data_IF_356715555407
#
_entry.id   IF_356715555407
#
_cell.length_a   1.000
_cell.length_b   1.000
_cell.length_c   1.000
_cell.angle_alpha   90.00
_cell.angle_beta   90.00
_cell.angle_gamma   90.00
#
_symmetry.space_group_name_H-M   'P 1'
#
loop_
_entity.id
_entity.type
_entity.pdbx_description
1 polymer ?
#
# COMPACT_ATOMS: atom_id res chain seq x y z
N UNK A 1 52.21 -35.16 30.25
CA UNK A 1 51.34 -34.43 30.29
C UNK A 1 51.22 -33.07 29.38
N UNK A 2 52.69 -32.94 28.10
CA UNK A 2 52.96 -31.69 27.38
C UNK A 2 52.21 -31.78 26.26
N UNK A 3 51.25 -32.47 25.74
CA UNK A 3 50.73 -32.29 24.47
C UNK A 3 49.52 -31.52 24.43
N UNK A 4 48.68 -31.49 25.17
CA UNK A 4 47.54 -30.52 25.53
C UNK A 4 47.61 -28.89 25.53
N UNK A 5 48.74 -28.67 25.86
CA UNK A 5 48.82 -27.62 26.60
C UNK A 5 49.13 -26.28 24.72
N UNK A 6 49.50 -26.83 23.89
CA UNK A 6 50.03 -26.36 23.10
C UNK A 6 49.00 -26.48 21.97
N UNK A 7 47.71 -27.11 21.97
CA UNK A 7 46.63 -26.82 21.38
C UNK A 7 45.92 -25.84 21.78
N UNK A 8 45.64 -25.64 22.82
CA UNK A 8 45.16 -24.38 23.24
C UNK A 8 45.10 -23.07 22.20
N UNK A 9 46.42 -22.43 22.00
CA UNK A 9 45.85 -21.13 21.28
C UNK A 9 45.14 -21.48 19.78
N UNK A 10 45.68 -22.57 19.51
CA UNK A 10 44.60 -23.36 17.96
C UNK A 10 43.30 -22.89 18.27
N UNK A 11 42.33 -23.81 19.57
CA UNK A 11 41.15 -23.68 19.66
C UNK A 11 40.56 -22.33 20.24
N UNK A 12 41.35 -21.45 20.72
CA UNK A 12 41.09 -20.15 21.09
C UNK A 12 41.01 -19.44 19.59
N UNK A 13 42.03 -19.43 18.54
CA UNK A 13 41.99 -18.90 17.32
C UNK A 13 40.62 -19.37 16.33
N UNK A 14 40.26 -21.43 16.12
CA UNK A 14 38.91 -21.21 16.04
C UNK A 14 37.77 -21.30 16.66
N UNK A 15 37.75 -20.94 17.90
CA UNK A 15 36.86 -19.94 18.55
C UNK A 15 36.64 -18.72 18.02
N UNK A 16 37.85 -17.86 18.02
CA UNK A 16 37.78 -16.10 17.31
C UNK A 16 37.10 -16.11 16.12
N UNK A 17 37.87 -16.99 15.01
CA UNK A 17 37.21 -16.95 13.69
C UNK A 17 36.03 -17.58 13.74
N UNK A 18 35.27 -18.40 14.45
CA UNK A 18 33.85 -18.70 14.29
C UNK A 18 33.26 -17.72 15.14
N UNK A 19 33.46 -16.75 16.40
CA UNK A 19 32.70 -15.79 17.00
C UNK A 19 32.83 -14.51 15.70
N UNK A 20 33.90 -14.51 15.00
CA UNK A 20 33.93 -13.33 13.65
C UNK A 20 32.87 -13.62 12.57
N UNK A 21 33.05 -14.95 12.22
CA UNK A 21 31.47 -15.55 10.96
C UNK A 21 30.11 -15.37 11.49
N UNK A 22 30.11 -15.57 13.16
CA UNK A 22 28.71 -15.58 13.42
C UNK A 22 28.52 -14.35 13.20
N UNK A 23 29.49 -13.18 14.13
CA UNK A 23 29.21 -12.09 14.18
C UNK A 23 29.17 -11.04 13.14
N UNK A 24 29.35 -11.62 11.64
CA UNK A 24 29.08 -11.09 10.69
C UNK A 24 27.94 -11.33 9.88
N UNK A 25 26.92 -12.14 10.11
CA UNK A 25 25.76 -12.69 9.60
C UNK A 25 24.99 -11.97 9.57
N UNK A 26 25.01 -10.92 10.84
CA UNK A 26 23.58 -10.12 10.66
C UNK A 26 23.81 -8.73 10.75
N UNK A 27 24.18 -8.51 9.15
CA UNK A 27 24.14 -6.89 8.42
C UNK A 27 22.71 -6.40 8.37
N UNK A 28 22.39 -5.59 9.43
CA UNK A 28 21.27 -5.09 9.09
C UNK A 28 21.15 -4.12 8.61
N UNK A 29 20.68 -3.90 6.98
CA UNK A 29 20.31 -3.22 6.35
C UNK A 29 20.00 -1.67 6.44
N UNK A 30 20.80 -0.57 5.73
CA UNK A 30 19.76 0.80 5.88
C UNK A 30 18.79 1.01 4.61
N UNK A 31 18.02 1.77 4.79
CA UNK A 31 16.95 2.27 3.60
C UNK A 31 17.70 2.70 2.54
N UNK A 32 17.82 2.27 1.39
CA UNK A 32 18.26 2.65 0.32
C UNK A 32 18.97 1.70 -0.06
N UNK A 33 19.52 0.50 0.59
CA UNK A 33 20.61 -0.73 0.36
C UNK A 33 19.74 -2.17 -0.46
N UNK A 34 20.31 -2.43 -1.58
CA UNK A 34 19.87 -3.09 -2.50
C UNK A 34 19.63 -5.04 -1.19
N UNK A 35 18.62 -5.45 -1.91
CA UNK A 35 18.22 -6.59 -1.08
C UNK A 35 17.47 -7.69 -2.29
N UNK A 36 17.90 -8.98 -1.78
CA UNK A 36 17.19 -10.02 -2.37
C UNK A 36 15.95 -10.16 -2.68
N UNK A 37 15.31 -10.39 -4.41
CA UNK A 37 13.85 -10.82 -4.11
C UNK A 37 14.17 -11.51 -5.66
N UNK A 38 12.43 -11.47 -5.60
CA UNK A 38 12.51 -12.59 -6.95
C UNK A 38 12.40 -11.47 -8.56
N UNK A 39 12.36 -10.09 -7.94
CA UNK A 39 12.51 -9.09 -9.72
C UNK A 39 14.10 -8.68 -9.41
N UNK A 40 13.92 -8.57 -10.84
CA UNK A 40 15.47 -7.57 -11.05
C UNK A 40 15.95 -6.17 -10.52
N UNK A 41 15.28 -5.48 -9.33
CA UNK A 41 15.95 -4.50 -8.52
C UNK A 41 14.97 -4.52 -7.47
N UNK A 42 15.33 -4.81 -6.12
CA UNK A 42 14.96 -4.53 -4.69
C UNK A 42 15.76 -3.85 -4.03
N UNK A 43 14.73 -2.80 -3.15
CA UNK A 43 15.74 -1.89 -2.19
C UNK A 43 15.22 -1.54 -1.21
N UNK A 44 15.86 -1.50 -0.39
CA UNK A 44 15.48 -1.77 1.11
C UNK A 44 14.47 -0.13 1.55
N UNK A 45 13.30 -0.49 1.94
CA UNK A 45 12.27 0.74 2.50
C UNK A 45 12.03 0.49 3.28
N UNK A 46 11.08 2.01 4.43
CA UNK A 46 10.19 1.72 5.47
C UNK A 46 8.88 1.23 4.70
N UNK A 47 8.35 0.66 5.63
CA UNK A 47 7.08 -0.26 5.12
C UNK A 47 6.20 0.60 4.96
N UNK A 48 6.12 1.90 5.50
CA UNK A 48 5.31 2.68 4.89
C UNK A 48 5.56 3.23 3.31
N UNK A 49 6.58 3.51 2.85
CA UNK A 49 7.14 3.97 1.45
C UNK A 49 7.72 2.78 0.32
N UNK A 50 7.01 1.83 0.82
CA UNK A 50 6.86 0.68 -0.46
C UNK A 50 5.24 0.21 -0.63
N UNK A 51 4.79 0.86 -1.99
CA UNK A 51 3.73 0.88 -2.12
C UNK A 51 3.29 -0.47 -2.40
N UNK A 52 4.25 -1.17 -3.05
CA UNK A 52 3.73 -2.40 -3.84
C UNK A 52 4.31 -4.01 -2.24
N UNK A 53 3.24 -4.05 -1.80
CA UNK A 53 3.17 -4.70 -0.04
C UNK A 53 2.34 -5.75 -1.08
N UNK A 54 2.96 -6.67 -1.87
CA UNK A 54 2.17 -7.74 -2.75
C UNK A 54 2.69 -8.66 -2.83
N UNK A 55 3.13 -9.69 -2.32
CA UNK A 55 2.27 -11.30 -2.51
C UNK A 55 2.30 -11.76 -1.12
N UNK A 56 1.38 -12.92 -1.40
CA UNK A 56 1.36 -14.15 -0.62
C UNK A 56 2.58 -14.71 0.21
N UNK A 57 2.80 -14.14 1.49
CA UNK A 57 4.09 -14.74 1.74
C UNK A 57 4.68 -14.25 2.59
N UNK A 58 5.62 -14.18 3.46
CA UNK A 58 6.56 -13.53 4.84
C UNK A 58 7.34 -12.57 4.20
N UNK A 59 6.97 -11.83 5.31
CA UNK A 59 7.87 -10.27 4.74
C UNK A 59 9.42 -10.53 4.69
N UNK A 60 9.72 -10.02 3.83
CA UNK A 60 11.27 -10.12 3.86
C UNK A 60 11.94 -8.87 4.78
N UNK A 61 12.74 -9.08 5.77
CA UNK A 61 13.13 -7.58 6.50
C UNK A 61 14.62 -7.51 5.77
N UNK A 62 15.21 -6.36 5.39
CA UNK A 62 15.79 -5.93 5.57
C UNK A 62 17.08 -5.49 7.03
N UNK A 63 15.96 -4.75 7.62
CA UNK A 63 15.97 -4.80 9.41
C UNK A 63 14.63 -4.65 10.09
N UNK A 64 14.92 -5.79 10.97
CA UNK A 64 13.53 -6.27 11.52
C UNK A 64 13.07 -5.35 12.93
N UNK A 65 14.41 -4.57 13.35
CA UNK A 65 14.23 -3.70 14.05
C UNK A 65 13.89 -1.97 14.08
N UNK A 66 14.26 -1.97 12.50
CA UNK A 66 13.67 -0.40 12.12
C UNK A 66 12.45 -0.24 11.62
N UNK A 67 11.75 -1.77 11.11
CA UNK A 67 10.77 -2.15 9.67
C UNK A 67 11.08 -2.11 8.91
N UNK A 68 12.18 -2.06 8.10
CA UNK A 68 12.77 -1.83 6.67
C UNK A 68 12.56 -3.33 5.83
N UNK A 69 11.74 -3.08 5.02
CA UNK A 69 11.38 -4.27 4.34
C UNK A 69 12.03 -4.28 2.97
N UNK A 70 12.59 -5.07 2.50
CA UNK A 70 13.10 -5.70 0.92
C UNK A 70 11.76 -5.12 0.04
N UNK A 71 11.38 -4.01 -0.85
CA UNK A 71 10.74 -4.08 -1.76
C UNK A 71 11.37 -4.03 -3.15
N UNK A 72 10.37 -4.69 -3.75
CA UNK A 72 10.34 -4.23 -5.53
C UNK A 72 10.69 -3.22 -5.86
N UNK A 73 11.01 -2.74 -6.89
CA UNK A 73 11.02 -2.02 -7.96
C UNK A 73 10.75 -2.52 -8.81
N UNK A 74 9.43 -1.70 -9.34
CA UNK A 74 8.39 -1.89 -10.63
C UNK A 74 9.68 -2.18 -11.84
N UNK A 75 8.91 -2.85 -12.71
CA UNK A 75 10.16 -2.90 -13.58
C UNK A 75 9.82 -1.70 -14.68
N UNK A 76 10.77 -0.91 -14.70
CA UNK A 76 10.37 0.46 -15.89
C UNK A 76 10.00 0.18 -16.76
N UNK A 77 8.81 -0.65 -17.34
CA UNK A 77 8.56 -0.88 -18.37
C UNK A 77 7.88 0.73 -19.18
N UNK A 78 8.88 1.17 -20.07
CA UNK A 78 8.07 2.46 -20.39
C UNK A 78 6.96 2.15 -21.71
N UNK A 79 5.72 1.88 -20.63
CA UNK A 79 4.95 1.77 -21.66
C UNK A 79 4.18 3.24 -21.51
N UNK A 80 4.31 3.74 -22.46
CA UNK A 80 4.02 5.12 -22.99
C UNK A 80 2.18 5.18 -22.54
N UNK A 81 1.70 4.46 -21.72
CA UNK A 81 0.65 4.22 -20.76
C UNK A 81 0.66 5.12 -19.73
N UNK A 82 0.01 6.67 -19.65
CA UNK A 82 0.03 7.45 -18.60
C UNK A 82 -0.12 6.19 -17.41
N UNK A 83 0.25 6.33 -16.03
CA UNK A 83 -0.34 5.77 -15.23
C UNK A 83 -1.88 5.84 -15.17
N UNK A 84 -3.14 5.07 -15.34
CA UNK A 84 -4.32 5.43 -15.57
C UNK A 84 -4.56 5.28 -14.35
N UNK A 85 -5.26 6.05 -13.79
CA UNK A 85 -6.01 6.86 -12.38
C UNK A 85 -7.19 6.05 -12.19
N UNK A 86 -7.63 5.07 -11.10
CA UNK A 86 -8.72 4.29 -10.72
C UNK A 86 -9.98 5.15 -11.07
N UNK A 87 -9.94 6.54 -10.87
CA UNK A 87 -11.03 7.53 -10.94
C UNK A 87 -11.10 8.27 -11.97
N UNK A 88 -10.04 7.81 -13.06
CA UNK A 88 -10.10 7.98 -14.62
C UNK A 88 -10.78 7.46 -15.50
N UNK A 89 -10.64 5.89 -14.58
CA UNK A 89 -11.55 4.86 -15.63
C UNK A 89 -12.81 5.03 -15.15
N UNK A 90 -13.15 4.90 -13.51
CA UNK A 90 -14.76 5.17 -13.33
C UNK A 90 -15.24 6.28 -13.84
N UNK A 91 -14.92 7.22 -14.14
CA UNK A 91 -15.07 8.61 -14.72
C UNK A 91 -15.55 8.57 -16.13
N UNK A 92 -14.79 7.35 -17.13
CA UNK A 92 -15.03 7.20 -18.50
C UNK A 92 -15.93 6.50 -18.47
N UNK A 93 -16.04 5.05 -17.38
CA UNK A 93 -17.05 4.48 -16.91
C UNK A 93 -18.70 4.95 -17.33
N UNK A 94 -19.09 5.89 -16.16
CA UNK A 94 -20.09 6.67 -15.63
C UNK A 94 -20.33 7.57 -16.99
N UNK A 95 -19.61 8.16 -17.69
CA UNK A 95 -19.86 8.30 -18.80
C UNK A 95 -20.59 8.14 -19.79
N UNK A 96 -20.06 7.15 -20.09
CA UNK A 96 -20.54 5.92 -20.78
C UNK A 96 -22.39 5.27 -20.30
N UNK A 97 -22.61 5.83 -19.38
CA UNK A 97 -23.88 5.19 -19.09
C UNK A 97 -24.68 6.32 -19.21
N UNK A 98 -24.26 7.66 -18.57
CA UNK A 98 -25.37 8.90 -18.78
C UNK A 98 -25.25 9.52 -19.70
N UNK A 99 -26.65 10.05 -19.79
CA UNK A 99 -26.63 10.93 -21.18
C UNK A 99 -25.67 11.98 -20.99
N UNK A 100 -25.38 12.33 -22.52
CA UNK A 100 -24.39 13.64 -22.48
C UNK A 100 -25.30 14.76 -23.04
N UNK A 101 -26.50 14.99 -22.88
CA UNK A 101 -27.29 16.25 -22.96
C UNK A 101 -27.48 16.39 -21.21
N UNK A 102 -26.43 17.40 -20.46
CA UNK A 102 -26.71 18.45 -19.70
C UNK A 102 -28.11 19.19 -20.22
N UNK A 103 -29.33 18.98 -19.81
CA UNK A 103 -30.62 19.54 -20.56
C UNK A 103 -30.33 21.28 -19.84
N UNK A 104 -29.75 21.81 -19.36
CA UNK A 104 -30.06 23.49 -18.88
C UNK A 104 -28.36 24.26 -18.11
N UNK A 105 -28.30 25.07 -19.01
CA UNK A 105 -27.37 25.94 -18.96
C UNK A 105 -27.14 26.58 -17.01
N UNK A 106 -28.42 26.27 -16.28
CA UNK A 106 -28.67 26.86 -15.32
C UNK A 106 -29.69 25.62 -14.25
N UNK A 107 -28.63 25.40 -13.51
CA UNK A 107 -29.99 24.36 -12.44
C UNK A 107 -30.71 25.78 -10.91
N UNK A 108 -31.60 25.86 -11.46
CA UNK A 108 -33.07 26.52 -10.59
C UNK A 108 -33.94 26.18 -10.10
N UNK A 109 -33.93 25.84 -9.09
CA UNK A 109 -35.30 25.25 -8.41
C UNK A 109 -35.63 23.69 -8.46
N UNK A 110 -34.19 23.30 -7.99
CA UNK A 110 -33.95 21.66 -8.28
C UNK A 110 -35.23 21.07 -8.21
N UNK A 111 -35.06 19.89 -8.94
CA UNK A 111 -36.08 18.76 -8.42
C UNK A 111 -35.16 17.25 -7.77
N UNK A 112 -36.92 16.64 -7.16
CA UNK A 112 -36.15 15.17 -6.44
C UNK A 112 -35.10 14.43 -8.44
N UNK A 113 -34.15 14.33 -7.81
CA UNK A 113 -33.45 13.24 -9.10
C UNK A 113 -34.17 11.95 -9.55
N UNK A 114 -34.22 11.55 -10.82
CA UNK A 114 -34.85 10.35 -10.74
C UNK A 114 -33.99 9.00 -10.38
N UNK A 115 -34.40 7.54 -10.49
CA UNK A 115 -34.08 6.99 -9.88
C UNK A 115 -32.95 6.35 -11.30
N UNK A 116 -31.61 6.38 -10.42
CA UNK A 116 -30.14 6.01 -10.97
C UNK A 116 -29.55 7.57 -11.68
N UNK A 117 -30.50 8.33 -11.95
CA UNK A 117 -30.10 9.35 -12.45
C UNK A 117 -28.75 10.07 -12.62
N UNK A 118 -27.82 9.77 -11.35
CA UNK A 118 -26.68 10.50 -10.56
C UNK A 118 -25.96 8.68 -10.08
N UNK A 119 -25.55 7.97 -11.00
CA UNK A 119 -25.37 6.40 -10.97
C UNK A 119 -23.75 6.63 -9.32
N UNK A 120 -23.12 7.38 -9.69
CA UNK A 120 -22.01 7.57 -8.67
C UNK A 120 -22.38 8.04 -7.69
N UNK A 121 -23.07 8.69 -7.61
CA UNK A 121 -23.73 9.10 -5.91
C UNK A 121 -23.84 8.69 -4.50
N UNK A 122 -22.81 8.89 -3.81
CA UNK A 122 -23.02 8.15 -2.73
C UNK A 122 -23.60 9.04 -1.15
N UNK A 123 -23.91 8.27 -0.56
CA UNK A 123 -24.29 8.55 1.19
C UNK A 123 -23.54 8.04 2.30
N UNK A 124 -22.85 8.81 2.98
CA UNK A 124 -21.98 8.52 4.08
C UNK A 124 -22.95 8.16 5.95
N UNK A 125 -22.78 7.36 6.06
CA UNK A 125 -23.47 7.42 7.35
C UNK A 125 -22.87 6.42 7.96
N UNK A 126 -23.39 6.67 9.70
CA UNK A 126 -22.95 5.47 10.78
C UNK A 126 -24.30 4.88 10.75
N UNK A 127 -23.90 3.26 10.70
CA UNK A 127 -24.39 2.33 10.73
C UNK A 127 -25.35 1.71 12.37
N UNK A 128 -25.63 1.68 13.18
CA UNK A 128 -26.22 1.26 14.65
C UNK A 128 -26.34 0.43 14.59
N UNK A 129 -25.71 -0.75 15.40
CA UNK A 129 -26.56 -2.41 15.20
C UNK A 129 -27.07 -2.62 16.12
N UNK A 130 -27.41 -1.84 17.22
CA UNK A 130 -28.70 -2.09 18.39
C UNK A 130 -29.81 -1.74 17.31
N UNK A 131 -29.79 -0.43 16.81
CA UNK A 131 -31.21 -0.16 16.45
C UNK A 131 -31.18 -0.91 15.22
N UNK A 132 -30.28 -1.45 14.23
CA UNK A 132 -30.23 -1.77 12.90
C UNK A 132 -31.03 -0.68 11.87
N UNK A 133 -30.24 0.94 12.53
CA UNK A 133 -30.85 1.76 11.38
C UNK A 133 -29.48 2.56 11.25
N UNK A 134 -29.32 3.35 10.21
CA UNK A 134 -27.93 4.23 9.83
C UNK A 134 -28.92 5.63 9.25
N UNK A 135 -27.88 6.92 10.10
CA UNK A 135 -27.47 8.01 10.25
C UNK A 135 -26.88 8.18 8.68
N UNK A 136 -27.56 8.41 7.96
CA UNK A 136 -27.34 9.85 7.04
C UNK A 136 -26.65 11.40 7.35
N UNK A 137 -25.17 11.26 6.98
CA UNK A 137 -24.66 12.81 7.59
C UNK A 137 -23.97 13.46 6.51
N UNK A 138 -23.62 12.88 5.58
CA UNK A 138 -22.79 13.39 4.31
C UNK A 138 -22.84 12.80 3.26
N UNK A 139 -22.72 13.45 1.94
CA UNK A 139 -22.79 12.39 0.31
C UNK A 139 -20.98 12.23 0.17
N UNK A 140 -21.40 11.62 -1.17
CA UNK A 140 -19.85 11.41 -1.78
C UNK A 140 -20.28 10.72 -3.10
N UNK A 141 -18.92 10.25 -3.39
CA UNK A 141 -18.53 10.34 -5.13
C UNK A 141 -17.66 8.56 -4.89
N UNK A 142 -18.21 7.37 -5.75
CA UNK A 142 -18.05 6.55 -6.11
C UNK A 142 -16.66 6.92 -7.28
N UNK A 143 -15.56 6.73 -6.95
CA UNK A 143 -14.74 6.60 -7.57
C UNK A 143 -13.78 5.26 -8.48
N UNK A 144 -14.14 4.19 -7.30
CA UNK A 144 -13.63 3.23 -8.16
C UNK A 144 -14.45 2.33 -7.01
N UNK A 145 -14.34 0.91 -7.66
CA UNK A 145 -14.83 -0.20 -6.45
C UNK A 145 -14.85 -0.20 -4.84
N UNK A 146 -13.84 0.38 -4.62
CA UNK A 146 -13.87 0.40 -3.58
C UNK A 146 -13.34 1.99 -2.62
N UNK A 147 -13.86 2.75 -3.45
CA UNK A 147 -13.19 4.11 -3.13
C UNK A 147 -14.28 5.24 -3.04
N UNK A 148 -15.25 5.65 -2.17
CA UNK A 148 -15.33 6.79 -2.06
C UNK A 148 -14.92 8.26 -1.59
N UNK A 149 -14.78 9.13 -2.90
CA UNK A 149 -14.45 10.71 -2.53
C UNK A 149 -15.24 11.67 -1.82
N UNK A 150 -14.88 12.05 -1.18
CA UNK A 150 -15.79 13.19 0.28
C UNK A 150 -15.14 13.92 0.83
N UNK A 151 -15.65 15.37 1.17
CA UNK A 151 -14.79 16.25 1.84
C UNK A 151 -14.28 15.40 3.18
N UNK A 152 -13.11 16.13 3.34
CA UNK A 152 -12.21 15.76 4.80
C UNK A 152 -13.02 15.88 6.41
N UNK A 153 -14.07 16.72 5.99
CA UNK A 153 -15.10 17.23 7.15
C UNK A 153 -16.40 16.31 7.90
N UNK A 154 -16.54 15.10 7.16
CA UNK A 154 -17.47 14.13 6.74
C UNK A 154 -16.43 12.82 7.33
N UNK A 155 -15.39 13.00 7.31
CA UNK A 155 -14.34 12.03 8.28
C UNK A 155 -14.83 11.29 9.91
N UNK A 156 -15.40 12.22 10.66
CA UNK A 156 -15.52 12.03 11.67
C UNK A 156 -17.17 12.49 11.95
N UNK A 157 -18.37 11.89 11.39
CA UNK A 157 -19.69 12.21 11.68
C UNK A 157 -20.14 10.69 12.51
#
# INVERSE_FOLDING_TARGET
>A
MKVLVNSLPHFIFIIFTIVITVQTKMILKAEGEPCECKFENCTCKTRSNCDVLSQEGDISYCNRRRGIVCCPEEPNYIINIPPVLMSELACESYTKITSKECPQKFITGGERAKLKEFPPAALLGNFNPTTNETTWFCGGTLISERFVLTASHCGNG
#
